data_IF_376427782978
#
_entry.id   IF_376427782978
#
_cell.length_a   1.000
_cell.length_b   1.000
_cell.length_c   1.000
_cell.angle_alpha   90.00
_cell.angle_beta   90.00
_cell.angle_gamma   90.00
#
_symmetry.space_group_name_H-M   'P 1'
#
loop_
_entity.id
_entity.type
_entity.pdbx_description
1 polymer ?
#
# COMPACT_ATOMS: atom_id res chain seq x y z
N UNK A 1 -1.11 72.58 -4.25
CA UNK A 1 -1.36 73.77 -3.80
C UNK A 1 -0.12 74.10 -3.77
N UNK A 2 -0.26 75.67 -4.84
CA UNK A 2 0.15 77.21 -4.67
C UNK A 2 -0.35 78.23 -5.29
N UNK A 3 -0.80 78.81 -4.11
CA UNK A 3 -1.85 80.24 -4.72
C UNK A 3 -0.64 81.24 -5.01
N UNK A 4 -1.17 81.65 -6.41
CA UNK A 4 -0.39 82.76 -6.88
C UNK A 4 -1.60 83.99 -6.72
N UNK A 5 -0.68 84.92 -5.58
CA UNK A 5 -1.13 86.10 -5.25
C UNK A 5 -1.06 87.11 -5.95
N UNK A 6 -2.35 87.48 -7.09
CA UNK A 6 -1.83 88.90 -8.05
C UNK A 6 -2.39 89.87 -7.31
N UNK A 7 -1.25 90.32 -6.71
CA UNK A 7 -1.25 92.04 -6.03
C UNK A 7 -2.04 92.90 -6.90
N UNK A 8 -3.11 93.49 -6.20
CA UNK A 8 -3.61 95.12 -7.20
C UNK A 8 -2.61 96.44 -7.21
N UNK A 9 -1.92 96.57 -8.43
CA UNK A 9 -1.31 97.72 -8.37
C UNK A 9 -2.15 98.99 -8.37
N UNK A 10 -3.19 99.61 -7.88
CA UNK A 10 -3.22 100.76 -7.81
C UNK A 10 -2.62 101.77 -7.61
N UNK A 11 -1.87 102.34 -8.82
CA UNK A 11 -1.45 103.65 -8.79
C UNK A 11 -2.15 104.78 -9.22
N UNK A 12 -3.09 105.60 -7.97
CA UNK A 12 -3.23 106.73 -7.93
C UNK A 12 -2.42 107.73 -7.98
N UNK A 13 -2.94 108.17 -9.17
CA UNK A 13 -2.76 109.43 -9.92
C UNK A 13 -2.80 110.45 -9.43
N UNK A 14 -2.61 111.42 -8.44
CA UNK A 14 -3.22 112.34 -8.02
C UNK A 14 -4.17 113.38 -8.87
N UNK A 15 -4.94 113.82 -8.18
CA UNK A 15 -6.01 114.99 -8.91
C UNK A 15 -5.12 116.27 -8.86
N UNK A 16 -4.63 116.28 -10.05
CA UNK A 16 -4.03 118.24 -10.13
C UNK A 16 -5.18 119.29 -9.84
N UNK A 17 -4.96 119.98 -9.49
CA UNK A 17 -5.80 121.07 -8.86
C UNK A 17 -5.82 122.14 -10.16
N UNK A 18 -6.75 122.55 -10.44
CA UNK A 18 -6.90 124.20 -11.39
C UNK A 18 -5.47 125.06 -10.81
N UNK A 19 -4.69 125.57 -11.98
CA UNK A 19 -4.57 126.91 -11.86
C UNK A 19 -4.50 127.95 -12.91
N UNK A 20 -5.24 128.39 -13.39
CA UNK A 20 -5.74 129.34 -14.36
C UNK A 20 -4.71 130.18 -14.15
N UNK A 21 -3.52 130.31 -15.05
CA UNK A 21 -2.92 131.98 -14.92
C UNK A 21 -3.65 132.40 -16.52
N UNK A 22 -4.59 133.34 -16.05
CA UNK A 22 -5.00 133.84 -16.63
C UNK A 22 -4.00 135.74 -16.55
N UNK A 23 -2.80 135.81 -16.85
CA UNK A 23 -2.00 136.82 -16.56
C UNK A 23 -2.35 138.17 -16.59
N UNK A 24 -3.47 138.46 -15.61
CA UNK A 24 -3.63 140.20 -15.71
C UNK A 24 -2.69 141.25 -15.95
N UNK A 25 -2.33 141.38 -17.55
CA UNK A 25 -1.20 142.63 -17.30
C UNK A 25 -1.82 144.04 -17.37
N UNK A 26 -1.84 144.33 -16.16
CA UNK A 26 -1.93 145.89 -15.99
C UNK A 26 -0.83 146.00 -16.09
N UNK A 27 -0.76 146.43 -17.58
CA UNK A 27 -0.40 148.35 -18.35
C UNK A 27 -0.90 149.46 -17.99
N UNK A 28 -0.25 149.99 -16.88
CA UNK A 28 -0.57 151.41 -16.16
C UNK A 28 -0.55 151.87 -17.62
N UNK A 29 -1.14 152.52 -18.14
CA UNK A 29 -1.57 154.62 -18.47
C UNK A 29 -1.96 155.15 -17.64
N UNK A 30 -1.53 156.02 -16.70
CA UNK A 30 -1.44 157.24 -16.00
C UNK A 30 -1.79 157.83 -16.88
N UNK A 31 -2.25 158.65 -17.80
CA UNK A 31 -2.42 159.97 -18.35
C UNK A 31 -2.90 161.14 -17.93
N UNK A 32 -2.75 161.53 -16.52
CA UNK A 32 -2.93 162.80 -16.04
C UNK A 32 -4.25 163.36 -17.00
N UNK A 33 -5.86 163.51 -15.75
CA UNK A 33 -5.98 165.02 -15.62
C UNK A 33 -5.15 166.16 -16.06
N UNK A 34 -5.33 166.83 -17.00
CA UNK A 34 -4.74 168.53 -17.36
C UNK A 34 -5.68 168.91 -17.86
N UNK A 35 -6.07 170.60 -17.68
CA UNK A 35 -7.33 170.80 -18.62
C UNK A 35 -6.97 171.89 -19.53
N UNK A 36 -7.81 171.40 -20.63
CA UNK A 36 -7.64 172.16 -21.31
C UNK A 36 -9.23 171.50 -22.16
N UNK A 37 -9.71 172.57 -23.01
CA UNK A 37 -9.93 173.90 -23.02
C UNK A 37 -10.70 174.21 -24.10
N UNK A 38 -11.99 174.01 -24.15
CA UNK A 38 -12.77 174.97 -25.60
C UNK A 38 -13.12 173.76 -26.33
N UNK A 39 -14.02 174.09 -26.96
CA UNK A 39 -14.82 173.12 -28.29
C UNK A 39 -15.83 172.16 -27.77
N UNK A 40 -16.87 171.97 -28.67
CA UNK A 40 -17.74 170.60 -28.84
C UNK A 40 -18.95 170.38 -27.64
N UNK A 41 -18.43 171.33 -26.26
CA UNK A 41 -19.50 170.77 -25.15
C UNK A 41 -21.09 171.67 -25.06
N UNK A 42 -20.94 172.36 -26.20
CA UNK A 42 -21.92 173.23 -26.77
C UNK A 42 -23.53 172.41 -27.66
N UNK A 43 -22.83 171.57 -28.24
CA UNK A 43 -23.86 170.87 -28.92
C UNK A 43 -24.64 169.61 -28.69
N UNK A 44 -24.31 168.88 -27.29
CA UNK A 44 -24.96 168.13 -26.61
C UNK A 44 -25.35 168.15 -25.06
N UNK A 45 -26.20 168.01 -24.48
CA UNK A 45 -26.60 167.89 -23.34
C UNK A 45 -25.91 166.94 -22.60
N UNK A 46 -25.60 167.33 -20.82
CA UNK A 46 -25.62 166.23 -20.01
C UNK A 46 -25.92 164.90 -20.09
N UNK A 47 -26.93 164.72 -20.26
CA UNK A 47 -27.72 163.77 -20.26
C UNK A 47 -27.34 162.74 -20.84
N UNK A 48 -26.58 163.13 -22.47
CA UNK A 48 -26.26 162.26 -23.26
C UNK A 48 -25.05 161.53 -23.02
N UNK A 49 -24.01 162.36 -22.72
CA UNK A 49 -22.96 161.43 -21.84
C UNK A 49 -23.15 160.49 -20.49
N UNK A 50 -24.14 160.63 -19.61
CA UNK A 50 -24.52 159.70 -18.69
C UNK A 50 -25.32 158.74 -19.74
N UNK A 51 -26.19 158.86 -20.18
CA UNK A 51 -27.16 158.20 -21.04
C UNK A 51 -25.84 156.73 -21.63
N UNK A 52 -24.87 157.35 -22.29
CA UNK A 52 -24.09 156.62 -23.09
C UNK A 52 -22.84 156.01 -22.14
N UNK A 53 -22.61 156.42 -20.42
CA UNK A 53 -21.98 155.60 -19.66
C UNK A 53 -22.69 154.71 -18.90
N UNK A 54 -24.15 154.60 -19.20
CA UNK A 54 -25.03 153.54 -18.30
C UNK A 54 -24.66 152.46 -19.64
N UNK A 55 -25.19 152.86 -21.04
CA UNK A 55 -25.19 151.84 -22.42
C UNK A 55 -24.09 151.73 -22.19
N UNK A 56 -22.96 152.02 -21.86
CA UNK A 56 -21.11 150.95 -21.45
C UNK A 56 -21.18 150.26 -20.18
N UNK A 57 -21.70 150.98 -19.65
CA UNK A 57 -21.77 149.73 -18.39
C UNK A 57 -22.47 148.51 -18.36
N UNK A 58 -24.37 148.51 -19.12
CA UNK A 58 -25.22 147.61 -19.30
C UNK A 58 -24.09 146.59 -20.13
N UNK A 59 -23.38 147.61 -21.39
CA UNK A 59 -22.82 146.59 -22.32
C UNK A 59 -21.55 145.59 -21.62
N UNK A 60 -20.98 146.27 -20.55
CA UNK A 60 -19.95 145.53 -19.54
C UNK A 60 -20.47 144.38 -19.05
N UNK A 61 -21.86 144.20 -18.67
CA UNK A 61 -22.28 143.75 -17.63
C UNK A 61 -22.92 142.37 -18.46
N UNK A 62 -23.92 142.36 -19.77
CA UNK A 62 -23.80 141.50 -20.43
C UNK A 62 -22.58 141.01 -21.24
N UNK A 63 -22.00 141.80 -21.48
CA UNK A 63 -20.04 141.02 -22.05
C UNK A 63 -20.14 139.82 -20.84
N UNK A 64 -19.87 140.27 -19.13
CA UNK A 64 -20.00 139.26 -18.60
C UNK A 64 -20.57 138.35 -18.05
N UNK A 65 -22.32 138.76 -18.13
CA UNK A 65 -22.51 137.73 -18.28
C UNK A 65 -22.76 136.24 -19.52
N UNK A 66 -22.48 137.20 -20.91
CA UNK A 66 -22.20 135.94 -22.00
C UNK A 66 -20.51 135.24 -21.51
N UNK A 67 -19.82 135.81 -21.10
CA UNK A 67 -18.43 135.31 -20.66
C UNK A 67 -19.10 134.20 -19.88
N UNK A 68 -19.53 134.39 -18.60
CA UNK A 68 -19.46 133.21 -18.07
C UNK A 68 -20.68 132.42 -18.23
N UNK A 69 -21.65 132.82 -18.95
CA UNK A 69 -22.25 131.48 -19.57
C UNK A 69 -21.48 130.66 -20.48
N UNK A 70 -20.49 131.27 -21.39
CA UNK A 70 -20.14 130.62 -22.59
C UNK A 70 -18.81 129.63 -21.61
N UNK A 71 -18.06 130.10 -20.85
CA UNK A 71 -16.77 129.33 -19.76
C UNK A 71 -18.14 128.33 -19.38
N UNK A 72 -19.19 128.32 -18.74
CA UNK A 72 -19.94 127.33 -18.47
C UNK A 72 -20.53 126.37 -19.45
N UNK A 73 -20.89 126.68 -20.42
CA UNK A 73 -20.91 125.38 -21.72
C UNK A 73 -19.47 124.83 -22.41
N UNK A 74 -18.77 125.82 -21.76
CA UNK A 74 -16.90 125.17 -22.28
C UNK A 74 -16.86 124.09 -21.31
N UNK A 75 -17.02 124.58 -19.94
CA UNK A 75 -16.75 123.55 -18.42
C UNK A 75 -17.61 122.10 -18.70
N UNK A 76 -18.73 122.47 -18.68
CA UNK A 76 -19.87 121.26 -19.00
C UNK A 76 -19.64 120.57 -19.98
N UNK A 77 -19.52 120.89 -21.56
CA UNK A 77 -18.68 120.37 -23.06
C UNK A 77 -17.48 119.15 -22.71
N UNK A 78 -16.39 120.37 -21.49
CA UNK A 78 -15.02 119.05 -21.66
C UNK A 78 -15.19 118.07 -20.18
N UNK A 79 -16.15 118.23 -19.41
CA UNK A 79 -16.98 117.32 -18.63
C UNK A 79 -17.70 116.16 -19.28
N UNK A 80 -18.53 116.23 -19.95
CA UNK A 80 -19.20 115.91 -20.70
C UNK A 80 -18.15 114.91 -21.68
N UNK A 81 -17.36 115.68 -22.75
CA UNK A 81 -16.13 114.77 -23.07
C UNK A 81 -15.15 114.15 -22.24
N UNK A 82 -14.56 114.53 -21.11
CA UNK A 82 -14.09 113.48 -20.05
C UNK A 82 -14.96 112.47 -19.68
N UNK A 83 -16.36 112.39 -19.60
CA UNK A 83 -16.91 111.96 -19.07
C UNK A 83 -17.19 110.38 -20.14
N UNK A 84 -17.06 110.90 -21.42
CA UNK A 84 -17.65 109.94 -22.62
C UNK A 84 -16.10 109.04 -22.89
N UNK A 85 -14.75 109.38 -22.72
CA UNK A 85 -14.09 109.68 -22.84
C UNK A 85 -13.52 108.32 -21.84
N UNK A 86 -13.71 108.63 -20.90
CA UNK A 86 -13.36 107.79 -19.75
C UNK A 86 -14.43 106.64 -19.71
N UNK A 87 -15.26 106.41 -19.96
CA UNK A 87 -16.39 105.30 -20.08
C UNK A 87 -16.31 104.64 -21.20
N UNK A 88 -15.64 105.03 -22.37
CA UNK A 88 -15.35 104.43 -23.62
C UNK A 88 -13.91 103.22 -23.56
N UNK A 89 -12.89 104.10 -22.72
CA UNK A 89 -11.73 103.56 -22.00
C UNK A 89 -12.49 102.55 -21.22
N UNK A 90 -12.57 102.51 -19.93
CA UNK A 90 -13.26 101.37 -19.50
C UNK A 90 -13.98 100.26 -19.97
N UNK A 91 -14.82 100.67 -21.05
CA UNK A 91 -15.26 99.65 -21.87
C UNK A 91 -14.04 99.14 -22.70
N UNK A 92 -13.41 99.65 -23.28
CA UNK A 92 -11.66 98.69 -23.23
C UNK A 92 -11.23 97.96 -22.66
N UNK A 93 -11.08 98.66 -21.43
CA UNK A 93 -10.36 97.79 -20.66
C UNK A 93 -11.14 96.18 -20.09
N UNK A 94 -12.36 96.73 -20.02
CA UNK A 94 -13.68 95.26 -19.43
C UNK A 94 -13.65 94.57 -21.24
N UNK A 95 -13.54 94.75 -22.11
CA UNK A 95 -13.28 93.74 -23.54
C UNK A 95 -11.55 92.71 -23.22
N UNK A 96 -11.23 93.98 -22.58
CA UNK A 96 -9.32 93.47 -23.24
C UNK A 96 -9.65 92.31 -21.64
N UNK A 97 -10.18 92.66 -20.50
CA UNK A 97 -10.00 91.77 -19.17
C UNK A 97 -10.58 90.42 -19.72
N UNK A 98 -12.14 90.51 -20.50
CA UNK A 98 -12.77 89.40 -20.77
C UNK A 98 -11.93 88.36 -21.81
N UNK A 99 -11.40 89.31 -22.38
CA UNK A 99 -10.77 88.51 -23.61
C UNK A 99 -9.46 87.79 -22.74
N UNK A 100 -8.97 88.13 -22.07
CA UNK A 100 -7.65 87.72 -21.53
C UNK A 100 -8.25 86.49 -20.36
N UNK A 101 -9.03 86.93 -19.36
CA UNK A 101 -9.89 85.47 -18.93
C UNK A 101 -10.17 84.63 -19.27
N UNK A 102 -10.76 84.86 -20.86
CA UNK A 102 -11.35 83.71 -21.80
C UNK A 102 -10.42 82.88 -22.34
N UNK A 103 -8.57 83.56 -22.74
CA UNK A 103 -8.20 82.87 -23.17
C UNK A 103 -7.17 82.08 -21.83
N UNK A 104 -6.76 82.76 -20.90
CA UNK A 104 -6.45 82.14 -19.52
C UNK A 104 -7.26 80.55 -19.32
N UNK A 105 -8.81 80.88 -18.97
CA UNK A 105 -9.63 79.32 -19.05
C UNK A 105 -9.24 78.79 -20.27
N UNK A 106 -9.13 79.11 -21.43
CA UNK A 106 -8.84 77.84 -22.78
C UNK A 106 -7.71 77.56 -22.54
N UNK A 107 -6.55 77.88 -21.81
CA UNK A 107 -4.97 77.52 -21.47
C UNK A 107 -5.42 76.54 -20.11
N UNK A 108 -5.94 77.04 -19.46
CA UNK A 108 -5.70 76.12 -17.57
C UNK A 108 -6.96 74.55 -18.36
N UNK A 109 -7.66 74.82 -19.18
CA UNK A 109 -8.85 73.24 -19.38
C UNK A 109 -7.58 72.82 -20.70
N UNK A 110 -6.85 73.20 -20.91
CA UNK A 110 -5.94 71.99 -22.42
C UNK A 110 -4.66 72.24 -21.31
N UNK A 111 -4.28 72.51 -19.99
CA UNK A 111 -3.37 72.46 -19.60
C UNK A 111 -4.10 70.66 -18.07
N UNK A 112 -5.13 70.92 -17.86
CA UNK A 112 -6.01 69.62 -17.47
C UNK A 112 -5.95 68.66 -18.28
N UNK A 113 -6.37 68.67 -19.46
CA UNK A 113 -6.39 67.96 -20.38
C UNK A 113 -5.29 66.94 -20.36
N UNK A 114 -4.07 67.87 -20.83
CA UNK A 114 -2.53 67.38 -20.87
C UNK A 114 -2.09 66.63 -19.63
N UNK A 115 -2.82 67.13 -18.60
CA UNK A 115 -2.36 66.04 -17.11
C UNK A 115 -2.95 65.35 -16.95
N UNK A 116 -4.25 65.05 -17.16
CA UNK A 116 -5.04 63.92 -17.39
C UNK A 116 -4.67 62.83 -18.10
N UNK A 117 -4.32 63.06 -19.56
CA UNK A 117 -3.67 62.51 -20.33
C UNK A 117 -2.88 61.26 -20.51
N UNK A 118 -1.48 62.18 -19.86
CA UNK A 118 -0.23 62.01 -19.10
C UNK A 118 -0.09 61.21 -18.42
N UNK A 119 -0.99 61.41 -17.16
CA UNK A 119 -1.40 60.51 -15.50
C UNK A 119 -2.37 59.45 -16.48
N UNK A 120 -2.79 59.24 -17.34
CA UNK A 120 -3.55 58.09 -18.15
C UNK A 120 -2.37 57.24 -18.54
N UNK A 121 -1.86 57.40 -19.48
CA UNK A 121 -0.71 56.85 -20.15
C UNK A 121 0.23 56.30 -19.13
N UNK A 122 0.43 57.25 -17.88
CA UNK A 122 1.64 56.85 -17.29
C UNK A 122 1.09 55.70 -16.05
N UNK A 123 0.07 55.76 -15.78
CA UNK A 123 -1.17 54.78 -15.25
C UNK A 123 -0.99 53.15 -15.87
N UNK A 124 -1.32 53.28 -17.18
CA UNK A 124 -1.20 52.35 -18.15
C UNK A 124 0.33 51.89 -18.53
N UNK A 125 1.12 52.63 -18.71
CA UNK A 125 3.00 52.14 -18.47
C UNK A 125 2.42 51.27 -17.17
N UNK A 126 2.54 51.86 -16.05
CA UNK A 126 3.41 50.77 -14.77
C UNK A 126 2.14 49.67 -14.52
N UNK A 127 0.69 49.78 -15.02
CA UNK A 127 0.18 48.53 -14.97
C UNK A 127 1.05 47.20 -15.63
N UNK A 128 0.99 47.78 -17.10
CA UNK A 128 2.04 47.02 -18.03
C UNK A 128 2.99 46.53 -17.32
N UNK A 129 4.04 47.35 -16.70
CA UNK A 129 5.22 47.25 -15.94
C UNK A 129 5.09 45.61 -14.90
N UNK A 130 4.34 46.26 -14.41
CA UNK A 130 3.73 45.54 -12.88
C UNK A 130 3.08 43.92 -13.80
N UNK A 131 2.32 43.84 -14.55
CA UNK A 131 1.95 42.28 -15.24
C UNK A 131 2.96 41.75 -15.65
N UNK A 132 3.83 42.41 -16.22
CA UNK A 132 5.30 41.63 -16.82
C UNK A 132 6.25 41.08 -15.98
N UNK A 133 5.83 42.24 -14.51
CA UNK A 133 7.05 41.56 -13.21
C UNK A 133 6.33 40.80 -12.50
N UNK A 134 5.16 40.63 -12.36
CA UNK A 134 4.67 39.17 -12.03
C UNK A 134 4.80 37.87 -12.35
N UNK A 135 4.50 38.39 -14.16
CA UNK A 135 4.36 37.16 -14.83
C UNK A 135 5.94 36.88 -14.86
N UNK A 136 7.00 37.32 -15.02
CA UNK A 136 8.34 37.00 -14.66
C UNK A 136 8.54 36.53 -13.45
N UNK A 137 8.22 37.04 -12.45
CA UNK A 137 8.73 36.70 -11.00
C UNK A 137 7.57 34.89 -10.88
N UNK A 138 6.41 34.79 -11.28
CA UNK A 138 6.02 33.77 -11.50
C UNK A 138 6.37 32.69 -12.25
N UNK A 139 6.91 32.70 -13.01
CA UNK A 139 7.54 31.97 -14.34
C UNK A 139 8.59 31.38 -13.36
N UNK A 140 10.11 32.31 -13.49
CA UNK A 140 11.00 32.54 -12.15
C UNK A 140 11.12 31.15 -11.12
N UNK A 141 10.32 31.58 -10.84
CA UNK A 141 9.93 31.11 -9.16
C UNK A 141 9.30 29.33 -9.47
N UNK A 142 8.37 29.34 -10.14
CA UNK A 142 7.96 28.07 -10.47
C UNK A 142 9.01 27.43 -11.43
N UNK A 143 9.68 27.95 -12.61
CA UNK A 143 10.86 27.03 -12.95
C UNK A 143 11.85 26.35 -11.69
N UNK A 144 12.32 27.60 -11.23
CA UNK A 144 13.62 26.88 -10.16
C UNK A 144 13.12 26.23 -9.32
N UNK A 145 11.57 25.88 -8.76
CA UNK A 145 11.16 25.28 -7.78
C UNK A 145 10.92 23.97 -8.17
N UNK A 146 10.30 23.81 -9.70
CA UNK A 146 10.34 22.55 -10.36
C UNK A 146 11.49 21.90 -10.72
N UNK A 147 12.46 22.52 -11.04
CA UNK A 147 14.12 22.21 -10.81
C UNK A 147 14.57 21.62 -9.49
N UNK A 148 14.38 22.39 -8.83
CA UNK A 148 14.86 21.93 -7.07
C UNK A 148 13.65 20.55 -6.88
N UNK A 149 12.78 20.23 -7.01
CA UNK A 149 11.79 19.23 -6.65
C UNK A 149 12.38 17.69 -7.48
N UNK A 150 12.80 18.25 -8.90
CA UNK A 150 12.87 17.42 -9.95
C UNK A 150 14.31 16.80 -8.85
N UNK A 151 15.29 17.70 -8.62
CA UNK A 151 16.76 17.32 -8.03
C UNK A 151 16.67 16.57 -6.66
N UNK A 152 15.77 17.23 -6.07
CA UNK A 152 15.34 16.00 -4.96
C UNK A 152 14.80 15.05 -4.93
N UNK A 153 13.50 14.60 -6.22
CA UNK A 153 13.01 13.28 -6.27
C UNK A 153 13.91 12.77 -6.90
N UNK A 154 14.89 12.77 -7.95
CA UNK A 154 16.34 11.90 -8.74
C UNK A 154 17.18 11.59 -7.82
N UNK A 155 17.24 12.47 -6.02
CA UNK A 155 18.20 12.20 -5.23
C UNK A 155 17.41 11.14 -4.10
N UNK A 156 16.33 11.11 -3.96
CA UNK A 156 15.43 9.82 -3.80
C UNK A 156 15.37 8.93 -4.11
N UNK A 157 14.96 8.60 -5.63
CA UNK A 157 14.92 7.45 -5.86
C UNK A 157 16.23 7.22 -5.93
N UNK A 158 17.27 7.76 -5.98
CA UNK A 158 18.61 7.24 -5.73
C UNK A 158 19.06 6.33 -4.68
N UNK A 159 18.84 7.31 -3.71
CA UNK A 159 18.88 6.11 -2.26
C UNK A 159 17.91 5.06 -1.91
N UNK A 160 17.01 5.10 -2.57
CA UNK A 160 15.55 4.18 -2.54
C UNK A 160 16.39 3.16 -3.27
N UNK A 161 16.53 3.24 -4.44
CA UNK A 161 17.14 1.93 -5.11
C UNK A 161 18.19 1.52 -4.65
N UNK A 162 19.58 2.41 -3.70
CA UNK A 162 20.47 1.75 -3.42
C UNK A 162 20.15 0.81 -1.68
N UNK A 163 19.23 1.12 -1.26
CA UNK A 163 18.42 0.23 -0.10
C UNK A 163 17.96 -0.67 -0.44
N UNK A 164 17.42 -1.25 -1.50
CA UNK A 164 16.43 -1.94 -2.12
C UNK A 164 17.95 -3.05 -2.07
N UNK A 165 18.40 -2.32 -3.40
CA UNK A 165 19.71 -3.18 -4.07
C UNK A 165 20.64 -3.76 -2.69
N UNK A 166 20.96 -3.37 -1.68
CA UNK A 166 21.80 -3.51 -0.42
C UNK A 166 20.59 -4.65 0.40
N UNK A 167 19.46 -4.47 0.48
CA UNK A 167 18.32 -5.83 1.22
C UNK A 167 17.99 -6.65 0.18
N UNK A 168 18.28 -6.76 -0.82
CA UNK A 168 18.22 -7.85 -1.93
C UNK A 168 19.64 -8.33 -1.48
N UNK A 169 20.74 -8.07 -1.54
CA UNK A 169 21.91 -8.60 -1.48
C UNK A 169 21.97 -9.16 -0.41
N UNK A 170 21.63 -8.82 1.34
CA UNK A 170 21.45 -9.24 2.32
C UNK A 170 20.64 -10.50 2.35
N UNK A 171 19.51 -10.54 1.45
CA UNK A 171 18.79 -11.73 1.57
C UNK A 171 19.07 -12.96 1.20
N UNK A 172 20.08 -12.38 -0.03
CA UNK A 172 20.47 -13.09 -0.99
C UNK A 172 21.52 -13.89 -0.46
N UNK A 173 22.07 -13.16 0.02
CA UNK A 173 23.75 -13.63 0.99
C UNK A 173 22.94 -15.14 2.43
N UNK A 174 21.76 -14.12 3.00
CA UNK A 174 21.09 -15.24 4.02
C UNK A 174 20.41 -16.65 3.65
N UNK A 175 20.33 -16.58 2.34
CA UNK A 175 19.97 -17.63 1.74
C UNK A 175 20.50 -18.75 1.41
N UNK A 176 21.34 -18.09 0.71
CA UNK A 176 22.80 -19.03 0.33
C UNK A 176 23.71 -19.67 1.53
N UNK A 177 23.72 -18.54 2.81
CA UNK A 177 23.74 -18.94 4.32
C UNK A 177 23.42 -20.21 4.57
N UNK A 178 21.56 -20.08 4.69
CA UNK A 178 20.84 -21.50 5.61
C UNK A 178 20.50 -22.29 4.11
N UNK A 179 20.71 -22.20 3.24
CA UNK A 179 21.33 -23.29 1.71
C UNK A 179 22.21 -24.38 2.17
N UNK A 180 23.25 -23.22 2.39
CA UNK A 180 24.68 -23.96 2.79
C UNK A 180 25.10 -24.69 4.22
N UNK A 181 23.89 -24.15 5.01
CA UNK A 181 23.65 -24.61 6.40
C UNK A 181 22.86 -25.85 6.66
N UNK A 182 22.19 -26.10 5.44
CA UNK A 182 21.26 -27.26 5.12
C UNK A 182 21.87 -28.28 5.04
N UNK A 183 22.35 -28.10 3.84
CA UNK A 183 23.37 -29.31 3.18
C UNK A 183 24.04 -29.69 4.14
N UNK A 184 25.12 -28.84 4.75
CA UNK A 184 25.82 -29.83 5.67
C UNK A 184 25.09 -30.19 7.01
N UNK A 185 24.20 -30.13 7.49
CA UNK A 185 23.24 -31.06 8.26
C UNK A 185 23.05 -31.72 7.71
N UNK A 186 22.49 -31.93 6.50
CA UNK A 186 21.73 -33.44 6.06
C UNK A 186 23.33 -34.34 5.80
N UNK A 187 24.13 -33.90 4.81
CA UNK A 187 25.36 -34.83 4.92
C UNK A 187 26.00 -35.44 6.13
N UNK A 188 26.11 -34.73 7.13
CA UNK A 188 26.57 -34.71 8.77
C UNK A 188 25.44 -35.93 9.35
N UNK A 189 24.42 -35.88 9.08
CA UNK A 189 23.16 -36.71 9.58
C UNK A 189 23.33 -38.06 8.09
N UNK A 190 23.20 -37.98 7.34
CA UNK A 190 23.62 -39.19 6.32
C UNK A 190 24.99 -40.09 6.38
N UNK A 191 26.11 -39.39 6.82
CA UNK A 191 27.34 -39.68 7.37
C UNK A 191 27.21 -40.41 8.54
N UNK A 192 26.59 -40.22 9.87
CA UNK A 192 26.41 -40.22 10.84
C UNK A 192 25.30 -41.46 10.70
N UNK A 193 24.44 -42.11 9.86
CA UNK A 193 23.57 -43.18 9.44
C UNK A 193 24.71 -43.94 8.97
N UNK A 194 25.09 -43.72 7.85
CA UNK A 194 25.80 -44.79 7.34
C UNK A 194 26.80 -45.10 8.19
N UNK A 195 27.67 -44.42 9.14
CA UNK A 195 28.14 -45.40 9.97
C UNK A 195 27.75 -46.00 11.33
N UNK A 196 26.86 -45.37 11.65
CA UNK A 196 25.91 -46.53 12.00
C UNK A 196 24.48 -47.57 12.21
N UNK A 197 24.98 -47.54 10.31
CA UNK A 197 24.74 -48.49 9.63
C UNK A 197 25.82 -49.80 9.36
N UNK A 198 26.93 -49.41 8.69
CA UNK A 198 28.31 -49.94 9.03
C UNK A 198 28.26 -51.10 10.57
N UNK A 199 28.13 -49.81 11.41
CA UNK A 199 28.31 -50.43 13.04
C UNK A 199 27.16 -51.88 13.06
N UNK A 200 26.48 -51.86 12.68
CA UNK A 200 24.97 -52.72 13.33
C UNK A 200 25.31 -53.73 12.38
N UNK A 201 25.64 -53.76 11.06
CA UNK A 201 26.52 -54.52 9.95
C UNK A 201 27.26 -55.72 10.79
N UNK A 202 28.73 -54.53 10.75
CA UNK A 202 29.89 -55.54 11.25
C UNK A 202 29.33 -56.34 12.72
N UNK A 203 28.26 -56.12 13.57
CA UNK A 203 27.69 -56.29 14.60
C UNK A 203 27.03 -57.96 14.42
N UNK A 204 25.88 -57.76 13.29
CA UNK A 204 25.36 -58.51 12.69
C UNK A 204 25.82 -60.11 12.35
N UNK A 205 27.06 -59.43 11.42
CA UNK A 205 28.02 -60.48 10.33
C UNK A 205 29.20 -61.54 11.95
N UNK A 206 29.25 -60.42 12.72
CA UNK A 206 29.76 -61.09 13.99
C UNK A 206 29.16 -62.30 14.64
N UNK A 207 27.90 -61.57 15.14
CA UNK A 207 27.16 -63.07 15.59
C UNK A 207 26.85 -64.15 14.89
N UNK A 208 26.58 -63.49 13.51
CA UNK A 208 26.05 -64.76 12.33
C UNK A 208 27.45 -65.81 12.65
N UNK A 209 28.60 -65.34 12.05
CA UNK A 209 29.80 -65.85 12.38
C UNK A 209 29.91 -66.89 13.65
N UNK A 210 29.93 -66.40 14.88
CA UNK A 210 29.77 -67.03 15.83
C UNK A 210 28.52 -68.27 16.12
N UNK A 211 27.50 -67.91 15.48
CA UNK A 211 26.46 -69.26 15.26
C UNK A 211 26.32 -70.38 14.30
N UNK A 212 27.12 -69.24 13.06
CA UNK A 212 27.55 -71.20 12.25
C UNK A 212 29.03 -71.33 12.64
N UNK A 213 29.75 -71.10 13.76
CA UNK A 213 31.13 -71.78 14.64
C UNK A 213 30.22 -72.44 15.16
N UNK A 214 29.73 -71.88 16.33
CA UNK A 214 28.80 -73.03 17.23
C UNK A 214 27.93 -74.49 16.51
N UNK A 215 27.33 -73.82 15.67
CA UNK A 215 26.62 -75.24 14.71
C UNK A 215 27.62 -76.13 14.07
N UNK A 216 28.77 -75.70 13.59
CA UNK A 216 30.07 -76.33 13.01
C UNK A 216 30.56 -76.96 13.88
N UNK A 217 31.13 -76.74 15.33
CA UNK A 217 31.21 -77.55 16.49
C UNK A 217 30.56 -78.56 17.02
N UNK A 218 29.24 -78.12 17.28
CA UNK A 218 27.89 -79.24 17.68
C UNK A 218 28.11 -79.99 16.72
N UNK A 219 28.10 -79.66 15.09
CA UNK A 219 28.05 -81.05 13.91
C UNK A 219 29.06 -81.76 14.03
N UNK A 220 30.35 -80.93 14.37
CA UNK A 220 31.59 -82.51 14.50
C UNK A 220 31.56 -82.94 15.54
N UNK A 221 31.29 -82.51 16.99
CA UNK A 221 31.21 -83.26 17.92
C UNK A 221 29.97 -84.64 17.86
N UNK A 222 28.70 -84.32 17.12
CA UNK A 222 27.93 -85.20 17.27
C UNK A 222 28.17 -86.23 15.89
N UNK A 223 28.87 -85.85 15.42
CA UNK A 223 29.81 -86.55 13.67
C UNK A 223 30.60 -87.77 14.69
N UNK A 224 31.94 -87.51 15.80
CA UNK A 224 32.29 -87.98 16.61
C UNK A 224 31.63 -89.27 17.32
N UNK A 225 30.67 -88.39 17.98
CA UNK A 225 29.91 -89.16 18.58
C UNK A 225 29.44 -90.38 17.79
N UNK A 226 28.97 -90.15 16.60
CA UNK A 226 27.98 -91.25 15.63
C UNK A 226 29.23 -92.22 15.28
N UNK A 227 29.97 -91.84 15.18
CA UNK A 227 31.55 -92.54 14.54
C UNK A 227 32.09 -93.59 15.79
N UNK A 228 31.95 -93.21 16.85
CA UNK A 228 32.48 -93.78 18.18
C UNK A 228 31.33 -95.00 18.67
N UNK A 229 29.74 -94.53 18.30
CA UNK A 229 28.91 -95.66 18.40
C UNK A 229 28.60 -96.49 17.65
N UNK A 230 29.43 -96.25 16.13
CA UNK A 230 29.05 -97.47 15.26
C UNK A 230 30.54 -98.53 15.31
N UNK A 231 31.41 -97.41 16.41
CA UNK A 231 32.48 -98.75 16.23
C UNK A 231 32.41 -99.60 17.50
N UNK A 232 31.86 -99.12 18.38
CA UNK A 232 31.33 -99.69 19.32
C UNK A 232 30.07 -101.03 18.94
N UNK A 233 29.52 -100.63 18.30
CA UNK A 233 27.88 -101.64 17.68
C UNK A 233 28.79 -102.29 16.57
N UNK A 234 29.85 -101.87 16.24
CA UNK A 234 30.62 -103.31 15.50
C UNK A 234 31.42 -104.55 16.06
N UNK A 235 32.29 -103.81 17.15
CA UNK A 235 32.63 -104.69 18.44
C UNK A 235 32.05 -105.34 19.01
N UNK A 236 30.73 -105.15 19.38
CA UNK A 236 29.85 -106.18 19.73
C UNK A 236 29.02 -106.56 19.07
N UNK A 237 28.87 -106.46 17.40
CA UNK A 237 28.44 -107.49 16.42
C UNK A 237 29.51 -108.50 16.21
N UNK A 238 30.97 -108.11 16.39
CA UNK A 238 32.06 -109.44 16.09
C UNK A 238 31.63 -109.88 17.46
N UNK A 239 31.63 -109.64 18.62
CA UNK A 239 30.97 -110.37 20.03
C UNK A 239 30.32 -111.02 19.46
N UNK A 240 28.90 -111.06 19.26
CA UNK A 240 27.84 -111.85 18.97
C UNK A 240 27.95 -112.74 17.74
N UNK A 241 28.86 -112.34 16.53
CA UNK A 241 29.22 -113.28 15.63
C UNK A 241 29.53 -114.84 16.50
N UNK A 242 30.85 -114.18 17.08
CA UNK A 242 31.72 -115.19 17.87
C UNK A 242 30.95 -115.82 18.75
N UNK A 243 29.87 -115.40 19.72
CA UNK A 243 29.19 -116.37 20.39
C UNK A 243 28.36 -116.96 19.53
N UNK A 244 27.49 -116.66 18.40
CA UNK A 244 26.95 -117.63 17.71
C UNK A 244 27.09 -118.82 16.76
N UNK A 245 28.60 -118.80 16.42
CA UNK A 245 29.41 -119.61 16.29
C UNK A 245 29.89 -120.46 16.88
N UNK A 246 30.06 -120.21 18.71
CA UNK A 246 30.41 -121.00 19.57
C UNK A 246 29.04 -121.85 20.10
N UNK A 247 27.77 -121.13 19.72
CA UNK A 247 26.20 -121.90 20.34
C UNK A 247 25.91 -122.93 19.32
N UNK A 248 26.67 -122.84 17.97
CA UNK A 248 26.67 -123.97 17.22
C UNK A 248 26.73 -125.15 17.68
N UNK A 249 27.52 -125.15 18.81
CA UNK A 249 28.48 -126.57 19.26
C UNK A 249 27.40 -127.02 20.02
N UNK A 250 26.58 -126.72 20.95
CA UNK A 250 25.40 -126.68 22.03
C UNK A 250 24.06 -127.06 21.31
N UNK A 251 22.77 -127.72 22.10
CA UNK A 251 21.84 -127.81 22.09
C UNK A 251 21.00 -126.89 23.54
N UNK A 252 19.76 -126.73 23.49
CA UNK A 252 18.95 -125.58 22.85
C UNK A 252 17.83 -125.03 23.60
N UNK A 253 17.50 -123.49 23.43
CA UNK A 253 16.58 -122.55 23.86
C UNK A 253 16.21 -122.49 25.42
N UNK A 254 15.69 -120.63 25.59
CA UNK A 254 14.59 -120.70 25.41
C UNK A 254 14.41 -118.68 25.04
N UNK A 255 13.08 -118.27 24.81
CA UNK A 255 12.90 -116.60 24.42
C UNK A 255 12.34 -115.83 25.46
N UNK A 256 12.97 -114.33 25.20
CA UNK A 256 12.07 -113.14 26.06
C UNK A 256 12.64 -111.44 25.52
N UNK A 257 12.13 -110.63 25.31
CA UNK A 257 11.02 -109.52 25.48
C UNK A 257 10.86 -109.01 24.39
N UNK A 258 10.20 -108.75 23.30
CA UNK A 258 8.74 -107.18 24.16
C UNK A 258 9.40 -105.88 24.23
N UNK A 259 9.09 -105.09 22.93
CA UNK A 259 9.65 -103.63 23.16
C UNK A 259 7.83 -102.98 23.55
N UNK A 260 8.42 -101.73 24.36
CA UNK A 260 7.07 -101.12 24.13
C UNK A 260 6.89 -99.55 23.79
N UNK A 261 5.54 -99.11 22.98
CA UNK A 261 5.67 -98.25 22.08
C UNK A 261 4.79 -97.08 22.19
N UNK A 262 5.10 -96.18 24.28
CA UNK A 262 4.99 -95.25 24.92
C UNK A 262 5.49 -94.14 24.79
N UNK A 263 6.71 -93.80 24.24
CA UNK A 263 7.56 -93.08 24.43
C UNK A 263 7.59 -91.74 23.49
N UNK A 264 6.61 -91.48 22.64
CA UNK A 264 6.80 -90.52 21.62
C UNK A 264 5.05 -89.62 21.82
N UNK A 265 5.38 -88.59 22.34
CA UNK A 265 4.24 -86.91 22.22
C UNK A 265 3.39 -86.79 23.41
N UNK A 266 3.07 -85.66 24.05
CA UNK A 266 2.05 -84.87 24.24
C UNK A 266 2.80 -83.98 24.31
N UNK A 267 2.55 -82.91 23.17
CA UNK A 267 1.48 -81.63 23.25
C UNK A 267 2.32 -80.14 23.56
N UNK A 268 2.58 -79.80 22.12
CA UNK A 268 2.55 -78.52 22.34
C UNK A 268 1.23 -77.17 22.06
N UNK A 269 1.29 -76.98 22.94
CA UNK A 269 0.12 -75.62 22.86
C UNK A 269 0.61 -74.01 22.71
N UNK A 270 0.27 -73.67 21.21
CA UNK A 270 0.31 -72.88 20.92
C UNK A 270 -0.71 -71.87 20.58
N UNK A 271 -0.96 -70.48 20.95
CA UNK A 271 -2.18 -69.68 21.77
C UNK A 271 -1.55 -68.76 20.97
N UNK A 272 -2.65 -68.00 19.90
CA UNK A 272 -1.70 -66.92 19.11
C UNK A 272 -2.76 -66.68 18.37
N UNK A 273 -2.84 -65.21 17.84
CA UNK A 273 -3.49 -63.98 17.22
C UNK A 273 -3.30 -63.75 15.91
N UNK A 274 -3.72 -63.43 14.97
CA UNK A 274 -3.43 -63.35 13.61
C UNK A 274 -3.56 -61.86 12.69
N UNK A 275 -2.43 -61.47 12.59
CA UNK A 275 -2.32 -60.18 11.18
C UNK A 275 -1.85 -60.89 10.43
N UNK A 276 -2.57 -60.90 9.01
CA UNK A 276 -1.49 -61.30 7.75
C UNK A 276 -1.66 -60.20 6.63
N UNK A 277 -0.12 -60.32 6.11
CA UNK A 277 0.24 -59.63 5.17
C UNK A 277 0.44 -60.17 4.10
N UNK A 278 -0.43 -59.44 3.28
CA UNK A 278 -1.09 -60.05 1.89
C UNK A 278 0.78 -59.64 1.20
N UNK A 279 0.74 -60.40 -0.04
CA UNK A 279 2.11 -60.66 -1.06
C UNK A 279 1.39 -60.81 -2.39
N UNK A 280 1.59 -60.16 -3.35
CA UNK A 280 0.88 -60.26 -4.56
C UNK A 280 -0.49 -60.95 -4.82
N UNK A 281 -1.06 -60.34 -4.85
CA UNK A 281 -2.54 -60.88 -5.63
C UNK A 281 -3.23 -60.12 -6.93
N UNK A 282 -3.95 -60.68 -7.48
CA UNK A 282 -5.24 -59.85 -8.49
C UNK A 282 -6.44 -60.40 -8.04
N UNK A 283 -6.46 -61.32 -6.92
CA UNK A 283 -7.85 -62.35 -6.51
C UNK A 283 -8.61 -61.75 -5.97
N UNK A 284 -9.53 -62.47 -5.14
CA UNK A 284 -10.31 -62.35 -3.69
C UNK A 284 -9.81 -62.72 -2.73
N UNK A 285 -9.42 -62.01 -1.87
CA UNK A 285 -9.48 -62.47 -0.77
C UNK A 285 -9.92 -62.01 0.97
N UNK A 286 -10.79 -62.98 1.62
CA UNK A 286 -11.39 -62.31 3.05
C UNK A 286 -10.52 -63.18 4.35
N UNK A 287 -10.26 -62.25 5.24
CA UNK A 287 -9.28 -62.59 6.49
C UNK A 287 -10.74 -62.60 7.42
N UNK A 288 -10.40 -63.38 8.21
CA UNK A 288 -11.17 -63.67 9.09
C UNK A 288 -11.23 -64.45 10.48
N UNK A 289 -12.52 -64.84 11.15
CA UNK A 289 -11.91 -65.84 12.13
C UNK A 289 -13.63 -66.97 12.11
N UNK A 290 -13.40 -68.13 11.64
CA UNK A 290 -14.46 -68.82 11.47
C UNK A 290 -14.21 -70.32 12.67
N UNK A 291 -15.66 -71.23 13.02
CA UNK A 291 -15.17 -72.02 13.72
C UNK A 291 -15.30 -73.54 13.08
N UNK A 292 -14.97 -74.32 13.91
CA UNK A 292 -14.65 -75.81 13.31
C UNK A 292 -15.57 -76.54 12.20
N UNK A 293 -16.43 -75.98 12.14
CA UNK A 293 -17.92 -76.40 11.62
C UNK A 293 -18.03 -75.54 10.07
N UNK A 294 -16.77 -74.52 9.88
CA UNK A 294 -16.49 -73.92 8.18
C UNK A 294 -16.09 -75.10 7.27
N UNK A 295 -16.94 -74.86 6.30
CA UNK A 295 -16.12 -76.41 5.06
C UNK A 295 -15.25 -75.67 4.73
N UNK A 296 -14.11 -76.04 4.57
CA UNK A 296 -12.77 -75.70 3.80
C UNK A 296 -12.83 -75.53 2.08
N UNK A 297 -13.82 -75.70 1.82
CA UNK A 297 -13.98 -75.40 0.20
C UNK A 297 -15.29 -74.67 0.10
N UNK A 298 -15.73 -73.71 1.18
CA UNK A 298 -16.55 -72.49 1.11
C UNK A 298 -15.73 -71.14 1.92
N UNK A 299 -15.80 -70.23 1.48
CA UNK A 299 -15.24 -68.60 2.02
C UNK A 299 -16.01 -68.39 3.19
N UNK A 300 -14.91 -67.51 3.47
CA UNK A 300 -15.45 -66.56 5.32
C UNK A 300 -16.67 -65.58 4.63
N UNK A 301 -17.57 -65.85 5.65
CA UNK A 301 -18.43 -65.34 5.55
C UNK A 301 -19.67 -65.50 4.89
N UNK A 302 -19.76 -67.11 3.96
CA UNK A 302 -20.23 -68.15 3.55
C UNK A 302 -20.47 -69.14 3.72
N UNK A 303 -19.55 -69.55 5.17
CA UNK A 303 -20.13 -70.77 5.75
C UNK A 303 -20.44 -70.82 7.65
N UNK A 304 -20.48 -71.82 7.85
CA UNK A 304 -21.03 -71.62 9.50
C UNK A 304 -20.28 -71.12 10.22
N UNK A 305 -20.95 -70.31 11.03
CA UNK A 305 -20.39 -69.58 12.00
C UNK A 305 -19.00 -68.76 11.74
N UNK A 306 -19.15 -67.97 10.30
CA UNK A 306 -17.81 -66.83 9.77
C UNK A 306 -18.07 -65.66 9.73
N UNK A 307 -16.91 -64.55 9.70
CA UNK A 307 -16.44 -63.45 10.09
C UNK A 307 -15.20 -62.90 8.91
N UNK A 308 -15.89 -62.51 8.18
CA UNK A 308 -14.79 -62.24 7.03
C UNK A 308 -14.81 -60.43 6.51
N UNK A 309 -13.06 -60.50 6.62
CA UNK A 309 -13.18 -58.64 6.06
C UNK A 309 -12.37 -58.96 4.66
N UNK A 310 -13.70 -58.71 3.53
CA UNK A 310 -13.36 -58.85 1.75
C UNK A 310 -12.34 -57.87 1.14
N UNK A 311 -11.49 -58.26 0.51
CA UNK A 311 -10.52 -57.23 0.04
C UNK A 311 -11.16 -56.19 -0.63
N UNK A 312 -12.74 -56.39 -1.52
CA UNK A 312 -13.32 -55.52 -1.92
C UNK A 312 -14.05 -54.00 -0.84
N UNK A 313 -13.38 -54.61 0.32
CA UNK A 313 -14.37 -53.28 0.89
C UNK A 313 -15.28 -54.09 1.54
N UNK A 314 -15.68 -55.21 2.26
CA UNK A 314 -16.93 -55.59 2.30
C UNK A 314 -16.31 -56.01 3.95
N UNK A 315 -17.40 -56.28 4.80
CA UNK A 315 -17.33 -57.29 5.88
C UNK A 315 -18.57 -58.20 5.47
N UNK A 316 -18.62 -59.22 5.70
CA UNK A 316 -19.44 -60.39 5.23
C UNK A 316 -19.03 -61.82 6.21
N UNK A 317 -20.49 -61.65 7.10
CA UNK A 317 -20.82 -62.94 7.87
C UNK A 317 -22.27 -63.80 8.02
N UNK A 318 -22.22 -64.97 8.48
CA UNK A 318 -23.73 -65.73 8.25
C UNK A 318 -24.84 -65.20 9.28
N UNK A 319 -25.66 -65.36 8.53
CA UNK A 319 -26.89 -65.15 9.26
C UNK A 319 -27.53 -66.67 10.27
N UNK A 320 -28.47 -66.44 11.17
CA UNK A 320 -28.77 -67.79 11.60
C UNK A 320 -29.15 -68.79 10.96
N UNK A 321 -29.11 -69.09 9.63
CA UNK A 321 -29.91 -69.78 8.58
C UNK A 321 -28.64 -70.45 7.18
N UNK A 322 -27.16 -70.14 7.82
CA UNK A 322 -26.17 -70.90 7.10
C UNK A 322 -25.82 -69.94 5.77
N UNK A 323 -26.40 -69.29 5.66
CA UNK A 323 -26.21 -68.49 4.45
C UNK A 323 -25.60 -66.68 5.02
N UNK A 324 -24.73 -66.43 4.12
CA UNK A 324 -23.89 -65.29 3.82
C UNK A 324 -24.56 -63.89 3.71
N UNK A 325 -24.10 -63.03 4.45
CA UNK A 325 -24.71 -61.78 4.78
C UNK A 325 -23.50 -60.51 4.56
N UNK A 326 -23.82 -59.74 3.96
CA UNK A 326 -23.09 -58.44 4.09
C UNK A 326 -23.02 -57.68 5.08
N UNK A 327 -22.68 -57.72 6.12
CA UNK A 327 -22.85 -57.01 7.42
C UNK A 327 -22.76 -55.24 7.06
N UNK A 328 -21.33 -54.76 6.47
CA UNK A 328 -21.13 -53.41 5.97
C UNK A 328 -20.56 -53.73 4.62
N UNK A 329 -20.83 -53.02 3.70
CA UNK A 329 -20.25 -52.34 2.86
C UNK A 329 -19.31 -50.93 2.92
N UNK A 330 -18.17 -50.79 2.02
CA UNK A 330 -17.62 -49.60 1.59
C UNK A 330 -16.89 -49.60 3.16
N UNK A 331 -16.45 -49.93 3.76
CA UNK A 331 -14.73 -50.27 4.28
C UNK A 331 -14.15 -50.37 3.67
N UNK A 332 -12.77 -49.28 3.78
CA UNK A 332 -11.47 -49.44 2.99
C UNK A 332 -11.18 -51.18 2.18
N UNK A 333 -11.17 -51.11 1.07
CA UNK A 333 -10.27 -51.98 0.42
C UNK A 333 -9.02 -52.31 0.79
N UNK A 334 -8.46 -53.45 0.82
CA UNK A 334 -7.00 -54.22 0.46
C UNK A 334 -6.44 -54.88 -0.61
N UNK A 335 -4.76 -54.12 -0.43
CA UNK A 335 -4.62 -54.80 -1.13
C UNK A 335 -2.79 -55.40 -1.01
N UNK A 336 -2.39 -56.14 -2.19
CA UNK A 336 -0.50 -56.25 -1.61
C UNK A 336 -0.18 -55.09 -1.14
N UNK A 337 0.39 -55.22 -0.25
CA UNK A 337 1.35 -55.12 0.88
C UNK A 337 0.81 -53.75 1.97
N UNK A 338 -0.79 -54.05 1.78
CA UNK A 338 -1.40 -53.88 3.42
C UNK A 338 -1.15 -54.95 4.19
N UNK A 339 -1.17 -54.43 5.75
CA UNK A 339 -1.45 -55.09 6.83
C UNK A 339 -2.99 -55.47 6.89
N UNK A 340 -3.38 -56.48 7.02
CA UNK A 340 -4.86 -56.70 7.64
C UNK A 340 -4.73 -57.16 8.92
N UNK A 341 -5.54 -56.88 9.97
CA UNK A 341 -5.38 -57.33 11.28
C UNK A 341 -6.90 -57.68 11.63
N UNK A 342 -6.87 -59.12 11.93
CA UNK A 342 -8.53 -59.59 12.80
C UNK A 342 -8.48 -59.93 14.17
N UNK A 343 -9.41 -59.67 15.13
CA UNK A 343 -9.21 -60.18 16.48
C UNK A 343 -10.90 -60.04 17.20
N UNK A 344 -10.68 -60.96 18.47
CA UNK A 344 -11.74 -61.01 18.58
C UNK A 344 -11.70 -60.39 20.28
N UNK A 345 -12.56 -59.65 20.67
CA UNK A 345 -12.38 -59.24 22.18
C UNK A 345 -13.47 -59.86 22.99
N UNK A 346 -12.69 -61.04 23.58
CA UNK A 346 -13.49 -62.09 24.18
C UNK A 346 -14.50 -62.05 25.14
N UNK A 347 -13.92 -60.76 26.06
CA UNK A 347 -15.14 -60.57 26.98
C UNK A 347 -16.19 -59.22 26.58
N UNK A 348 -16.39 -59.04 25.53
CA UNK A 348 -17.43 -58.80 24.33
C UNK A 348 -17.76 -58.92 23.75
N UNK A 349 -17.36 -59.85 23.18
CA UNK A 349 -17.40 -61.24 22.16
C UNK A 349 -17.36 -60.28 20.49
N UNK A 350 -17.27 -59.04 20.86
CA UNK A 350 -16.65 -58.46 19.55
C UNK A 350 -16.02 -58.90 18.34
N UNK A 351 -16.36 -58.75 17.44
CA UNK A 351 -15.42 -59.11 16.49
C UNK A 351 -14.60 -57.95 15.91
N UNK A 352 -13.74 -57.35 15.99
CA UNK A 352 -13.20 -56.24 14.88
C UNK A 352 -12.04 -56.59 13.71
N UNK A 353 -11.96 -55.81 12.76
CA UNK A 353 -10.86 -55.82 11.60
C UNK A 353 -9.92 -54.57 11.81
N UNK A 354 -9.01 -54.24 11.44
CA UNK A 354 -7.58 -53.56 11.36
C UNK A 354 -7.27 -53.35 9.35
N UNK A 355 -6.59 -51.91 9.38
CA UNK A 355 -5.87 -51.98 8.35
C UNK A 355 -4.50 -51.29 8.64
N UNK A 356 -3.80 -51.48 8.41
CA UNK A 356 -2.69 -50.54 8.25
C UNK A 356 -2.08 -50.18 9.91
N UNK A 357 -2.43 -50.71 10.86
CA UNK A 357 -2.64 -50.52 12.35
C UNK A 357 -3.74 -49.64 12.71
N UNK A 358 -4.76 -49.20 11.46
CA UNK A 358 -6.18 -48.81 12.21
C UNK A 358 -6.97 -49.77 12.42
N UNK A 359 -7.80 -49.33 13.44
CA UNK A 359 -9.45 -49.90 13.84
C UNK A 359 -10.48 -49.50 12.77
N UNK A 360 -10.90 -50.62 12.01
CA UNK A 360 -12.29 -49.86 10.95
C UNK A 360 -13.67 -49.80 12.08
N UNK A 361 -14.20 -48.87 11.73
CA UNK A 361 -15.52 -48.97 12.20
C UNK A 361 -16.62 -49.43 11.89
N UNK A 362 -16.63 -50.50 12.76
CA UNK A 362 -17.63 -51.60 12.31
C UNK A 362 -18.34 -52.15 13.56
N UNK A 363 -19.82 -51.99 12.81
CA UNK A 363 -20.88 -51.84 14.19
C UNK A 363 -21.66 -52.80 14.04
N UNK A 364 -21.98 -53.33 15.33
CA UNK A 364 -22.77 -54.75 15.29
C UNK A 364 -22.16 -56.04 14.80
N UNK A 365 -20.94 -56.38 14.84
CA UNK A 365 -20.31 -57.86 14.74
C UNK A 365 -20.03 -58.12 15.97
N UNK A 366 -20.42 -59.66 16.14
CA UNK A 366 -20.25 -60.45 17.20
C UNK A 366 -20.27 -61.61 17.38
N UNK A 367 -19.42 -62.33 17.72
CA UNK A 367 -19.32 -63.64 18.09
C UNK A 367 -20.78 -64.19 18.79
N UNK A 368 -21.53 -65.39 18.57
CA UNK A 368 -22.23 -66.20 19.52
C UNK A 368 -21.98 -66.64 20.74
N UNK A 369 -23.08 -66.40 21.75
CA UNK A 369 -22.02 -66.58 23.24
C UNK A 369 -22.15 -68.09 23.52
N UNK A 370 -22.79 -69.18 22.91
CA UNK A 370 -22.75 -70.30 22.64
C UNK A 370 -21.65 -71.06 21.86
N UNK A 371 -20.87 -70.06 20.88
CA UNK A 371 -19.90 -70.13 20.58
C UNK A 371 -18.31 -70.28 21.31
N UNK A 372 -17.88 -71.55 21.72
CA UNK A 372 -16.57 -72.20 22.56
C UNK A 372 -15.58 -71.53 21.38
N UNK A 373 -15.14 -71.90 20.07
CA UNK A 373 -13.79 -71.95 19.93
C UNK A 373 -13.68 -71.44 18.31
N UNK A 374 -13.40 -70.21 18.12
CA UNK A 374 -12.86 -69.14 16.52
C UNK A 374 -11.55 -69.26 16.16
N UNK A 375 -11.46 -69.62 15.02
CA UNK A 375 -10.36 -70.05 14.19
C UNK A 375 -9.95 -69.08 13.59
N UNK A 376 -8.80 -68.40 13.80
CA UNK A 376 -8.25 -67.32 12.70
C UNK A 376 -8.21 -68.13 11.18
N UNK A 377 -8.54 -67.38 10.28
CA UNK A 377 -9.09 -68.17 9.04
C UNK A 377 -8.57 -67.16 7.90
N UNK A 378 -8.12 -67.52 6.48
CA UNK A 378 -7.78 -66.49 5.38
C UNK A 378 -8.37 -68.01 4.33
N UNK A 379 -9.17 -67.00 3.04
CA UNK A 379 -9.96 -67.70 2.21
C UNK A 379 -8.96 -66.72 0.86
N UNK A 380 -8.46 -67.67 0.04
CA UNK A 380 -7.57 -66.86 -1.10
C UNK A 380 -8.50 -67.44 -2.68
N UNK A 381 -8.53 -66.98 -3.42
CA UNK A 381 -9.62 -67.58 -4.84
C UNK A 381 -8.62 -67.93 -5.94
N UNK A 382 -7.17 -67.01 -6.19
CA UNK A 382 -6.38 -67.50 -7.21
C UNK A 382 -5.05 -68.01 -6.97
N UNK A 383 -4.34 -68.74 -7.83
CA UNK A 383 -3.33 -69.48 -8.22
C UNK A 383 -2.25 -67.87 -8.23
N UNK A 384 -1.50 -68.37 -7.12
CA UNK A 384 -0.24 -67.25 -6.69
C UNK A 384 -0.74 -66.48 -5.98
N UNK A 385 -1.78 -66.89 -5.00
CA UNK A 385 -2.39 -65.42 -3.87
C UNK A 385 -1.10 -65.68 -2.75
N UNK A 386 -0.90 -65.03 -2.08
CA UNK A 386 -0.54 -65.30 -0.65
C UNK A 386 -0.71 -64.49 0.34
N UNK A 387 -0.54 -65.08 1.26
CA UNK A 387 -0.26 -64.05 2.95
C UNK A 387 0.69 -64.84 4.13
N UNK A 388 1.09 -63.88 4.60
CA UNK A 388 2.06 -64.39 5.99
C UNK A 388 1.33 -63.76 6.58
N UNK A 389 0.80 -65.35 7.73
CA UNK A 389 0.25 -65.01 9.11
C UNK A 389 1.65 -64.22 9.90
N UNK A 390 1.19 -63.46 10.51
CA UNK A 390 2.16 -63.05 12.14
C UNK A 390 1.19 -62.89 13.19
N UNK A 391 1.35 -64.38 13.97
CA UNK A 391 0.74 -64.46 15.07
C UNK A 391 0.80 -64.35 16.23
N UNK A 392 1.65 -63.09 15.97
CA UNK A 392 2.30 -62.48 17.45
C UNK A 392 3.60 -62.41 17.45
N UNK A 393 4.17 -61.55 19.08
CA UNK A 393 3.69 -60.61 19.44
C UNK A 393 3.84 -59.27 18.88
N UNK A 394 4.63 -59.55 17.66
CA UNK A 394 4.36 -57.98 17.35
C UNK A 394 3.52 -57.21 16.64
N UNK A 395 2.12 -56.75 16.74
CA UNK A 395 1.42 -56.37 15.82
C UNK A 395 1.64 -54.66 15.69
N UNK A 396 0.62 -54.52 14.09
CA UNK A 396 1.08 -53.30 13.61
C UNK A 396 0.08 -52.34 14.64
N UNK A 397 -1.45 -53.04 14.62
CA UNK A 397 -2.30 -52.81 15.78
C UNK A 397 -1.74 -52.66 17.19
N UNK A 398 -1.68 -51.54 17.95
CA UNK A 398 -1.64 -51.66 19.02
C UNK A 398 -2.64 -51.78 19.96
N UNK A 399 -2.70 -53.10 20.31
CA UNK A 399 -3.89 -53.99 21.34
C UNK A 399 -3.85 -53.23 22.51
N UNK A 400 -3.09 -52.23 22.86
CA UNK A 400 -3.00 -51.40 24.24
C UNK A 400 -3.91 -50.37 23.78
N UNK A 401 -4.72 -49.24 23.08
CA UNK A 401 -6.02 -48.87 22.64
C UNK A 401 -6.35 -49.24 22.45
N UNK A 402 -7.52 -49.26 23.38
CA UNK A 402 -8.84 -49.34 23.73
C UNK A 402 -9.68 -48.40 22.93
#
# INVERSE_FOLDING_TARGET
MATFNVAHLITLIGVGSIASSVGANEQQNQNKTQNGGGGLKHLFGPDVFTELRDKQNAMAEKMSETETKLEKQIENGMRESQILLSTKLENVFIKLRDNQNASVTKLENRFENVMRDNQNALAEKVSETEAKLENQIENENQNALAEKVSETEAKLENQIEKVFTELRDNQNGLSTKLENRFENVMRDNQNALAEKVSETEAKLENQIENVFTELRDNQNGLSTKLENGIQNNQKALSLMKNMATLALFHFPLPIYHRWNASDCHPEIVINESTNAIQRNSTGREDIGLSTKEMPLYTRLGNGRVSYGYVNIGKIESENANGNGVEIQKNVPPFYTGDVVGCGLNWATRQVFFTKNGQRLNITNLYVDEDTADVYPTVTLDYHGDAVEANFGPNFQYDLSKK
#
